data_IF_398964012170
#
_entry.id   IF_398964012170
#
_cell.length_a   1.000
_cell.length_b   1.000
_cell.length_c   1.000
_cell.angle_alpha   90.00
_cell.angle_beta   90.00
_cell.angle_gamma   90.00
#
_symmetry.space_group_name_H-M   'P 1'
#
loop_
_entity.id
_entity.type
_entity.pdbx_description
1 polymer ?
#
# COMPACT_ATOMS: atom_id res chain seq x y z
N UNK A 1 -18.85 -30.96 0.94
CA UNK A 1 -17.45 -30.78 2.10
C UNK A 1 -17.04 -31.32 1.50
N UNK A 2 -15.50 -30.88 1.50
CA UNK A 2 -14.28 -30.94 0.91
C UNK A 2 -13.59 -32.50 2.09
N UNK A 3 -12.98 -33.15 1.38
CA UNK A 3 -12.60 -34.40 1.77
C UNK A 3 -11.34 -33.80 3.03
N UNK A 4 -10.88 -34.48 3.92
CA UNK A 4 -9.75 -34.19 4.48
C UNK A 4 -8.32 -34.38 3.85
N UNK A 5 -8.10 -35.21 2.70
CA UNK A 5 -7.21 -35.07 1.66
C UNK A 5 -6.95 -33.67 1.00
N UNK A 6 -8.34 -33.78 0.34
CA UNK A 6 -8.46 -32.18 -0.73
C UNK A 6 -7.69 -31.10 -0.17
N UNK A 7 -8.61 -31.16 1.46
CA UNK A 7 -8.40 -29.74 2.30
C UNK A 7 -6.45 -30.05 2.37
N UNK A 8 -6.23 -30.89 2.62
CA UNK A 8 -4.14 -30.96 3.12
C UNK A 8 -3.42 -30.84 1.59
N UNK A 9 -4.29 -31.16 0.55
CA UNK A 9 -3.76 -30.62 -1.02
C UNK A 9 -3.88 -29.33 -1.26
N UNK A 10 -4.64 -28.34 -0.80
CA UNK A 10 -5.03 -27.42 -1.19
C UNK A 10 -4.09 -26.33 -0.07
N UNK A 11 -3.66 -26.88 1.38
CA UNK A 11 -2.96 -26.17 2.09
C UNK A 11 -1.32 -26.37 1.43
N UNK A 12 -1.08 -27.36 1.02
CA UNK A 12 0.49 -27.47 0.87
C UNK A 12 0.50 -26.90 -0.42
N UNK A 13 -0.30 -26.76 -1.52
CA UNK A 13 -0.21 -25.93 -2.72
C UNK A 13 0.04 -24.57 -2.29
N UNK A 14 -0.54 -23.66 -1.11
CA UNK A 14 -0.80 -22.36 -0.72
C UNK A 14 0.73 -22.61 -0.22
N UNK A 15 1.22 -23.13 0.75
CA UNK A 15 2.94 -23.16 1.40
C UNK A 15 3.51 -22.47 0.13
N UNK A 16 3.98 -23.87 -0.63
CA UNK A 16 4.55 -24.11 -1.80
C UNK A 16 4.87 -23.21 -2.66
N UNK A 17 3.17 -21.59 -2.78
CA UNK A 17 3.06 -20.93 -3.25
C UNK A 17 3.77 -19.56 -2.58
N UNK A 18 3.72 -19.83 -1.49
CA UNK A 18 3.85 -18.68 -0.42
C UNK A 18 5.42 -18.61 -0.38
N UNK A 19 5.74 -19.60 0.22
CA UNK A 19 7.28 -19.99 -0.25
C UNK A 19 7.73 -19.66 -1.24
N UNK A 20 7.61 -19.70 -2.28
CA UNK A 20 8.40 -18.92 -3.75
C UNK A 20 7.84 -17.37 -3.92
N UNK A 21 6.81 -16.71 -3.23
CA UNK A 21 6.75 -15.58 -3.14
C UNK A 21 6.95 -14.84 -1.86
N UNK A 22 7.90 -15.46 -1.20
CA UNK A 22 7.83 -15.02 0.44
C UNK A 22 9.22 -13.68 -0.17
N UNK A 23 10.01 -13.22 -0.91
CA UNK A 23 10.69 -12.27 -0.60
C UNK A 23 10.01 -11.44 -1.31
N UNK A 24 9.43 -11.40 -2.67
CA UNK A 24 8.28 -10.33 -2.76
C UNK A 24 7.71 -9.96 -2.28
N UNK A 25 6.97 -10.85 -1.05
CA UNK A 25 5.52 -10.39 0.32
C UNK A 25 6.57 -9.38 0.94
N UNK A 26 8.06 -10.18 1.58
CA UNK A 26 8.64 -8.67 2.33
C UNK A 26 9.13 -7.57 1.83
N UNK A 27 9.99 -7.50 0.55
CA UNK A 27 10.26 -6.29 0.26
C UNK A 27 9.22 -5.40 -0.15
N UNK A 28 7.81 -5.56 -0.61
CA UNK A 28 6.65 -4.75 -0.53
C UNK A 28 6.32 -4.40 0.61
N UNK A 29 6.05 -5.21 1.75
CA UNK A 29 5.75 -5.12 3.02
C UNK A 29 6.63 -4.17 3.58
N UNK A 30 8.04 -4.32 3.62
CA UNK A 30 8.83 -3.61 4.35
C UNK A 30 8.54 -2.34 3.22
N UNK A 31 8.28 -2.33 2.01
CA UNK A 31 8.75 -0.80 1.31
C UNK A 31 7.13 -0.04 1.92
N UNK A 32 6.18 -0.86 1.86
CA UNK A 32 4.54 -0.11 2.76
C UNK A 32 5.04 0.17 3.92
N UNK A 33 5.97 -0.45 4.83
CA UNK A 33 6.42 0.34 6.00
C UNK A 33 7.00 1.63 6.14
N UNK A 34 7.80 1.77 5.23
CA UNK A 34 8.96 2.95 4.93
C UNK A 34 7.91 4.10 4.60
N UNK A 35 7.10 3.67 3.43
CA UNK A 35 6.28 5.02 2.83
C UNK A 35 5.26 5.49 4.03
N UNK A 36 5.20 4.45 4.85
CA UNK A 36 3.91 4.81 5.84
C UNK A 36 4.93 5.66 7.09
N UNK A 37 5.92 5.43 6.87
CA UNK A 37 6.72 6.88 7.71
C UNK A 37 7.67 5.97 9.21
N UNK A 38 8.12 4.62 8.53
CA UNK A 38 8.98 3.96 9.24
C UNK A 38 10.69 5.35 8.63
N UNK A 39 10.76 5.90 7.37
CA UNK A 39 11.62 6.74 7.43
C UNK A 39 11.14 7.97 6.46
N UNK A 40 11.74 9.35 6.87
CA UNK A 40 10.87 10.03 5.71
C UNK A 40 11.90 10.11 4.81
N UNK A 41 11.62 10.23 3.45
CA UNK A 41 11.73 10.23 1.66
C UNK A 41 12.42 11.85 1.45
N UNK A 42 14.05 12.00 1.35
CA UNK A 42 13.85 13.12 0.64
C UNK A 42 13.81 13.84 -0.68
N UNK A 43 13.22 12.52 -1.30
CA UNK A 43 12.64 12.40 -2.99
C UNK A 43 11.84 11.46 -2.73
N UNK A 44 10.49 11.39 -3.62
CA UNK A 44 9.64 10.42 -4.05
C UNK A 44 9.47 10.46 -5.58
N UNK A 45 10.33 9.67 -5.90
CA UNK A 45 10.40 9.54 -7.53
C UNK A 45 9.30 8.74 -8.20
N UNK A 46 8.91 9.24 -9.20
CA UNK A 46 7.23 8.49 -9.82
C UNK A 46 7.20 7.01 -9.81
N UNK A 47 8.42 6.54 -9.99
CA UNK A 47 8.65 5.13 -9.89
C UNK A 47 8.30 4.30 -8.43
N UNK A 48 8.06 5.20 -7.46
CA UNK A 48 7.48 4.97 -5.99
C UNK A 48 6.31 4.77 -5.84
N UNK A 49 5.96 5.73 -6.59
CA UNK A 49 4.33 5.93 -6.69
C UNK A 49 3.87 4.33 -7.57
N UNK A 50 4.06 3.90 -8.11
CA UNK A 50 3.82 3.25 -8.77
C UNK A 50 4.34 1.70 -8.07
N UNK A 51 5.27 1.75 -7.61
CA UNK A 51 6.07 0.68 -6.61
C UNK A 51 4.87 0.52 -5.64
N UNK A 52 4.52 1.61 -4.91
CA UNK A 52 3.94 1.99 -3.38
C UNK A 52 2.23 0.92 -4.17
N UNK A 53 1.33 1.74 -4.91
CA UNK A 53 0.39 0.68 -5.30
C UNK A 53 0.38 -0.90 -5.39
N UNK A 54 1.25 -1.44 -6.63
CA UNK A 54 2.09 -2.79 -6.64
C UNK A 54 2.17 -3.30 -5.16
N UNK A 55 3.27 -2.44 -3.93
CA UNK A 55 2.89 -2.87 -3.08
C UNK A 55 1.85 -3.30 -2.08
N UNK A 56 0.72 -2.56 -2.19
CA UNK A 56 -0.17 -2.32 -1.54
C UNK A 56 -0.79 -3.90 -2.00
N UNK A 57 -1.09 -3.60 -3.58
CA UNK A 57 -1.72 -5.05 -4.12
C UNK A 57 -1.19 -6.20 -3.64
N UNK A 58 -0.03 -6.12 -3.76
CA UNK A 58 0.84 -7.68 -3.83
C UNK A 58 0.51 -8.54 -1.66
N UNK A 59 0.65 -6.84 -0.80
CA UNK A 59 0.27 -7.28 0.60
C UNK A 59 -1.79 -7.71 0.46
N UNK A 60 -2.58 -7.45 -0.37
CA UNK A 60 -3.68 -8.34 -0.27
C UNK A 60 -3.33 -9.46 -1.19
N UNK A 61 -2.73 -9.49 -2.31
CA UNK A 61 -2.45 -10.69 -2.43
C UNK A 61 -2.09 -11.74 -1.44
N UNK A 62 -1.26 -11.91 -0.75
CA UNK A 62 -0.49 -12.35 0.24
C UNK A 62 -1.66 -13.01 1.25
N UNK A 63 -2.28 -12.17 1.64
CA UNK A 63 -3.80 -11.88 3.03
C UNK A 63 -4.54 -13.01 2.10
N UNK A 64 -4.36 -12.72 0.52
CA UNK A 64 -5.20 -14.04 -0.03
C UNK A 64 -5.35 -15.32 0.05
N UNK A 65 -3.70 -15.09 -0.12
CA UNK A 65 -3.36 -16.21 -0.61
C UNK A 65 -3.12 -17.41 1.21
N UNK A 66 -2.70 -16.78 2.00
CA UNK A 66 -2.59 -17.34 3.38
C UNK A 66 -4.00 -17.70 3.97
N UNK A 67 -5.27 -16.82 4.10
CA UNK A 67 -6.41 -16.89 4.17
C UNK A 67 -7.98 -17.48 3.93
N UNK A 68 -7.74 -18.54 5.08
CA UNK A 68 -9.39 -19.05 4.38
C UNK A 68 -10.65 -18.75 4.29
N UNK A 69 -10.57 -17.24 4.97
CA UNK A 69 -11.61 -16.48 5.57
C UNK A 69 -12.00 -15.54 4.80
N UNK A 70 -12.75 -14.91 3.87
CA UNK A 70 -12.78 -13.64 3.15
C UNK A 70 -12.86 -12.34 3.67
N UNK A 71 -13.26 -12.53 5.06
CA UNK A 71 -13.38 -11.00 5.30
C UNK A 71 -12.60 -9.42 6.18
N UNK A 72 -11.37 -10.25 5.42
CA UNK A 72 -10.22 -9.40 5.48
C UNK A 72 -9.71 -8.17 4.03
N UNK A 73 -10.52 -7.03 4.96
CA UNK A 73 -10.14 -6.05 4.28
C UNK A 73 -9.37 -5.34 4.53
N UNK A 74 -7.84 -5.90 4.94
CA UNK A 74 -6.78 -5.42 4.70
C UNK A 74 -5.93 -4.66 3.46
N UNK A 75 -5.74 -3.71 3.13
CA UNK A 75 -5.60 -3.30 1.74
C UNK A 75 -6.48 -2.73 0.66
N UNK A 76 -6.26 -1.56 0.13
CA UNK A 76 -6.69 -0.90 -0.84
C UNK A 76 -6.21 -1.15 -2.15
N UNK A 77 -6.01 -2.91 -1.98
CA UNK A 77 -4.91 -3.95 -3.14
C UNK A 77 -5.90 -3.69 -4.73
N UNK A 78 -6.98 -4.45 -4.30
CA UNK A 78 -7.31 -4.33 -5.77
C UNK A 78 -7.80 -3.14 -6.28
N UNK A 79 -8.21 -1.49 -5.52
CA UNK A 79 -8.43 -0.74 -5.71
C UNK A 79 -7.04 -0.29 -6.42
N UNK A 80 -5.92 -0.29 -5.67
CA UNK A 80 -4.55 -0.19 -6.11
C UNK A 80 -4.44 -0.70 -7.64
N UNK A 81 -5.01 -1.70 -8.17
CA UNK A 81 -4.75 -2.51 -9.41
C UNK A 81 -5.46 -1.85 -10.28
N UNK A 82 -7.05 -0.95 -9.68
CA UNK A 82 -7.51 -0.76 -11.00
C UNK A 82 -7.18 0.80 -10.80
N UNK A 83 -6.56 1.62 -9.63
CA UNK A 83 -5.83 3.03 -10.02
C UNK A 83 -4.45 2.78 -10.75
N UNK A 84 -3.82 1.58 -10.98
CA UNK A 84 -2.66 1.28 -11.64
C UNK A 84 -2.80 1.15 -13.26
N UNK A 85 -4.10 0.55 -13.71
CA UNK A 85 -5.18 0.49 -15.11
C UNK A 85 -4.94 1.89 -15.60
N UNK A 86 -5.87 2.50 -14.78
CA UNK A 86 -6.54 3.84 -15.16
C UNK A 86 -5.50 5.02 -15.10
N UNK A 87 -4.40 5.08 -14.50
CA UNK A 87 -3.07 6.01 -14.37
C UNK A 87 -2.52 5.67 -15.87
N UNK A 88 -2.18 4.33 -16.21
CA UNK A 88 -1.51 4.09 -18.07
C UNK A 88 -2.41 4.62 -19.10
N UNK A 89 -3.42 4.57 -18.64
CA UNK A 89 -5.00 4.80 -19.66
C UNK A 89 -4.84 6.80 -19.38
N UNK A 90 -3.97 7.58 -18.54
CA UNK A 90 -4.40 8.82 -18.41
C UNK A 90 -5.04 9.75 -17.13
N UNK A 91 -5.84 8.85 -16.49
CA UNK A 91 -6.41 9.00 -15.39
C UNK A 91 -5.74 9.48 -14.07
N UNK A 92 -5.14 10.32 -14.44
CA UNK A 92 -3.83 10.54 -13.10
C UNK A 92 -4.92 11.50 -11.73
N UNK A 93 -6.16 12.06 -12.14
CA UNK A 93 -6.50 12.58 -11.03
C UNK A 93 -7.39 11.69 -10.28
N UNK A 94 -7.62 10.09 -10.11
CA UNK A 94 -7.54 9.38 -9.34
C UNK A 94 -6.51 8.77 -8.10
N UNK A 95 -5.39 8.83 -8.85
CA UNK A 95 -4.25 8.60 -8.19
C UNK A 95 -4.25 9.84 -7.19
N UNK A 96 -4.24 10.36 -7.26
CA UNK A 96 -4.22 11.80 -6.67
C UNK A 96 -5.10 12.08 -5.83
N UNK A 97 -6.42 11.89 -6.07
CA UNK A 97 -7.46 12.16 -4.87
C UNK A 97 -7.30 10.66 -3.58
N UNK A 98 -6.71 9.23 -4.39
CA UNK A 98 -6.07 8.43 -3.38
C UNK A 98 -4.97 8.43 -2.33
N UNK A 99 -3.86 9.56 -2.89
CA UNK A 99 -3.21 10.08 -2.05
C UNK A 99 -3.33 10.87 -1.23
N UNK A 100 -4.61 12.03 -1.53
CA UNK A 100 -4.97 13.08 -0.96
C UNK A 100 -5.70 12.62 0.34
N UNK A 101 -6.78 11.51 0.33
CA UNK A 101 -7.54 10.56 0.98
C UNK A 101 -6.92 10.22 1.81
N UNK A 102 -5.45 9.90 1.75
CA UNK A 102 -4.76 9.02 2.44
C UNK A 102 -3.89 10.69 3.57
N UNK A 103 -3.45 11.26 2.98
CA UNK A 103 -3.58 12.92 3.96
C UNK A 103 -4.28 13.08 5.00
N UNK A 104 -5.33 13.50 4.46
CA UNK A 104 -6.86 13.51 4.94
C UNK A 104 -7.42 13.51 6.35
N UNK A 105 -6.67 12.01 6.26
CA UNK A 105 -7.14 10.58 7.51
C UNK A 105 -6.03 11.07 8.70
N UNK A 106 -4.74 11.69 8.45
CA UNK A 106 -4.14 12.06 9.45
C UNK A 106 -4.23 12.49 10.71
N UNK A 107 -4.53 12.28 11.89
CA UNK A 107 -4.98 12.44 13.19
C UNK A 107 -4.52 13.64 14.06
N UNK A 108 -3.58 14.72 13.25
CA UNK A 108 -2.88 15.30 14.34
C UNK A 108 -3.47 16.58 15.44
N UNK A 109 -4.32 16.81 14.85
CA UNK A 109 -4.81 17.74 16.18
C UNK A 109 -5.53 16.79 17.18
N UNK A 110 -6.10 15.02 17.00
CA UNK A 110 -6.56 14.48 18.14
C UNK A 110 -5.35 13.83 18.51
N UNK A 111 -4.25 13.48 18.18
CA UNK A 111 -2.93 13.28 19.03
C UNK A 111 -2.15 13.96 19.74
N UNK A 112 -2.23 15.30 19.36
CA UNK A 112 -1.50 16.55 19.73
C UNK A 112 -2.65 16.93 21.14
N UNK A 113 -3.42 16.68 21.24
CA UNK A 113 -4.80 16.72 22.19
C UNK A 113 -4.09 15.46 22.86
N UNK A 114 -4.30 14.36 22.89
CA UNK A 114 -4.01 12.56 23.58
C UNK A 114 -2.92 13.04 24.08
N UNK A 115 -1.60 13.44 23.93
CA UNK A 115 -0.39 13.62 24.32
C UNK A 115 -0.28 15.01 25.37
N UNK A 116 -0.80 16.08 25.24
CA UNK A 116 -1.36 16.98 26.00
C UNK A 116 -1.93 16.04 27.62
N UNK A 117 -3.07 15.56 27.31
CA UNK A 117 -3.91 14.89 28.37
C UNK A 117 -2.47 13.94 29.50
N UNK A 118 -2.23 12.93 28.46
CA UNK A 118 -1.13 12.17 28.40
C UNK A 118 -0.41 12.41 29.51
N UNK A 119 0.45 13.76 29.26
CA UNK A 119 1.33 14.20 30.01
C UNK A 119 0.91 14.73 31.27
N UNK A 120 -0.18 15.50 30.97
CA UNK A 120 -0.50 16.10 32.30
C UNK A 120 -1.32 14.94 33.63
N UNK A 121 -1.61 14.04 32.96
CA UNK A 121 -2.28 13.02 33.83
C UNK A 121 -1.18 11.99 34.84
N UNK A 122 0.27 12.88 34.96
CA UNK A 122 1.60 12.66 35.58
C UNK A 122 1.32 10.55 35.49
N UNK A 123 0.92 9.89 34.87
CA UNK A 123 0.87 8.43 34.96
C UNK A 123 2.62 7.72 33.74
N UNK A 124 3.50 7.76 34.73
CA UNK A 124 4.47 7.16 33.84
C UNK A 124 4.56 5.24 33.80
N UNK A 125 3.07 5.42 32.49
CA UNK A 125 3.12 4.08 31.85
C UNK A 125 3.39 4.36 30.59
N UNK A 126 4.33 5.47 30.51
CA UNK A 126 5.41 5.54 28.93
C UNK A 126 3.63 5.53 27.22
N UNK A 127 2.53 6.03 27.63
CA UNK A 127 2.01 6.46 26.74
C UNK A 127 2.44 7.96 26.42
N UNK A 128 2.45 8.42 26.87
CA UNK A 128 2.87 10.13 25.88
C UNK A 128 3.88 9.66 25.29
N UNK A 129 4.82 8.92 25.43
CA UNK A 129 6.31 8.41 24.70
C UNK A 129 5.40 7.72 23.37
N UNK A 130 5.09 6.74 23.36
CA UNK A 130 4.39 6.11 22.13
C UNK A 130 3.66 6.68 21.43
N UNK A 131 2.66 8.17 22.23
CA UNK A 131 2.19 8.74 21.45
C UNK A 131 2.61 9.46 20.50
N UNK A 132 4.22 10.31 21.14
CA UNK A 132 4.84 10.97 20.32
C UNK A 132 5.79 10.63 19.25
N UNK A 133 5.89 8.90 19.23
CA UNK A 133 6.66 8.33 18.82
C UNK A 133 5.88 8.17 17.48
N UNK A 134 4.64 7.76 17.66
CA UNK A 134 3.46 7.79 16.66
C UNK A 134 2.90 8.73 16.03
N UNK A 135 3.04 9.95 16.27
CA UNK A 135 3.13 11.60 15.93
C UNK A 135 4.15 11.05 15.03
N UNK A 136 5.22 10.72 15.37
CA UNK A 136 6.72 11.41 14.60
C UNK A 136 6.25 10.15 13.16
N UNK A 137 5.75 9.43 13.19
CA UNK A 137 5.65 8.17 11.81
C UNK A 137 4.79 8.71 11.39
N UNK A 138 3.77 9.18 11.70
CA UNK A 138 2.58 9.90 10.87
C UNK A 138 2.84 10.96 10.46
N UNK A 139 3.86 11.57 10.74
CA UNK A 139 4.67 13.07 9.97
C UNK A 139 4.80 12.41 8.93
N UNK A 140 6.03 12.08 9.17
CA UNK A 140 7.15 11.10 8.16
C UNK A 140 5.93 10.68 6.96
N UNK A 141 5.13 9.70 7.26
CA UNK A 141 3.81 9.62 6.25
C UNK A 141 3.74 10.52 5.66
N UNK A 142 2.83 11.65 6.33
CA UNK A 142 2.57 13.01 5.41
C UNK A 142 3.53 13.47 4.38
N UNK A 143 4.73 13.79 5.13
CA UNK A 143 5.54 14.27 4.26
C UNK A 143 6.16 13.16 2.82
N UNK A 144 6.16 11.96 3.11
CA UNK A 144 6.35 10.80 2.18
C UNK A 144 5.38 11.24 0.93
N UNK A 145 3.49 11.09 1.19
CA UNK A 145 2.67 10.71 0.17
C UNK A 145 2.89 12.66 -0.29
N UNK A 146 3.48 13.28 0.35
CA UNK A 146 3.26 14.88 0.01
C UNK A 146 4.48 15.30 -1.17
N UNK A 147 5.71 13.83 -0.79
CA UNK A 147 6.76 14.57 -2.43
C UNK A 147 6.54 13.10 -3.27
N UNK A 148 5.27 12.38 -2.83
CA UNK A 148 4.96 11.63 -4.12
C UNK A 148 3.61 12.09 -5.12
N UNK A 149 3.35 13.14 -3.95
CA UNK A 149 2.16 14.45 -5.20
C UNK A 149 3.28 15.08 -5.69
N UNK A 150 4.10 15.80 -5.23
CA UNK A 150 5.20 16.67 -5.73
C UNK A 150 5.71 16.10 -6.84
N UNK A 151 6.22 14.54 -7.27
CA UNK A 151 6.91 13.98 -7.83
C UNK A 151 5.87 13.68 -9.24
N UNK A 152 4.30 13.67 -9.02
CA UNK A 152 3.12 13.54 -9.96
C UNK A 152 3.57 14.79 -10.71
N UNK A 153 3.27 16.04 -10.16
CA UNK A 153 2.84 17.34 -10.52
C UNK A 153 4.03 18.05 -10.87
N UNK A 154 5.66 17.33 -10.54
CA UNK A 154 7.00 17.99 -11.43
C UNK A 154 6.53 17.56 -12.97
N UNK A 155 5.92 16.39 -13.60
CA UNK A 155 6.10 16.02 -14.83
C UNK A 155 4.86 16.53 -16.16
N UNK A 156 5.15 17.42 -17.02
CA UNK A 156 4.05 17.25 -18.07
C UNK A 156 3.45 15.86 -18.15
N UNK A 157 1.94 15.63 -18.39
CA UNK A 157 0.92 14.77 -18.69
C UNK A 157 1.58 13.45 -19.85
N UNK A 158 2.13 14.14 -20.73
CA UNK A 158 2.34 13.02 -21.66
C UNK A 158 3.75 12.06 -21.21
N UNK A 159 4.36 12.90 -20.34
CA UNK A 159 5.66 12.89 -20.15
C UNK A 159 5.69 11.84 -18.70
N UNK A 160 4.74 11.77 -17.72
CA UNK A 160 3.84 11.23 -16.54
C UNK A 160 3.44 9.80 -17.16
N UNK A 161 2.73 9.67 -18.02
CA UNK A 161 1.97 8.80 -18.45
C UNK A 161 2.91 7.81 -19.06
N UNK A 162 4.07 8.06 -20.06
CA UNK A 162 5.20 7.24 -20.54
C UNK A 162 5.89 6.96 -19.55
N UNK A 163 6.26 7.29 -18.27
CA UNK A 163 7.60 7.24 -16.98
C UNK A 163 6.45 6.06 -16.36
N UNK A 164 5.05 6.35 -16.23
CA UNK A 164 4.42 5.34 -15.36
C UNK A 164 3.68 4.12 -16.11
N UNK A 165 3.77 4.00 -17.70
CA UNK A 165 3.73 2.44 -18.34
C UNK A 165 5.09 1.96 -17.97
N UNK A 166 6.07 2.93 -18.31
CA UNK A 166 7.14 2.22 -18.20
C UNK A 166 7.80 1.43 -16.81
N UNK A 167 7.21 2.26 -15.53
CA UNK A 167 7.05 1.75 -13.90
C UNK A 167 6.31 0.56 -13.97
N UNK A 168 5.27 0.60 -14.49
CA UNK A 168 4.04 -0.76 -14.41
C UNK A 168 4.91 -1.98 -15.23
N UNK A 169 5.29 -2.21 -16.16
CA UNK A 169 6.10 -2.76 -17.20
C UNK A 169 7.11 -3.59 -16.09
N UNK A 170 7.55 -2.78 -15.40
CA UNK A 170 9.08 -3.77 -14.54
C UNK A 170 8.09 -4.48 -13.66
N UNK A 171 6.95 -3.88 -13.29
CA UNK A 171 6.05 -5.11 -12.07
C UNK A 171 5.58 -6.14 -13.11
N UNK A 172 5.28 -6.28 -14.00
CA UNK A 172 4.28 -7.03 -15.03
C UNK A 172 2.85 -6.67 -14.76
N UNK A 173 2.84 -5.03 -14.60
CA UNK A 173 1.48 -4.30 -14.56
C UNK A 173 0.98 -3.94 -16.66
N UNK A 174 1.40 -4.50 -17.00
CA UNK A 174 0.47 -3.93 -18.67
C UNK A 174 -0.99 -4.08 -18.82
N UNK A 175 -1.63 -3.25 -19.31
CA UNK A 175 -2.84 -3.00 -19.06
C UNK A 175 -4.20 -4.27 -19.44
N UNK A 176 -3.27 -5.13 -20.48
CA UNK A 176 -4.12 -6.42 -20.51
C UNK A 176 -3.59 -7.38 -19.03
N UNK A 177 -2.76 -7.44 -18.96
CA UNK A 177 -2.28 -8.06 -17.17
C UNK A 177 -3.28 -8.05 -16.32
N UNK A 178 -3.29 -6.41 -15.87
CA UNK A 178 -4.69 -6.26 -14.80
C UNK A 178 -5.74 -6.64 -15.64
N UNK A 179 -6.03 -5.99 -16.55
CA UNK A 179 -7.66 -6.84 -16.93
C UNK A 179 -7.72 -8.11 -16.04
N UNK A 180 -6.95 -9.31 -16.58
CA UNK A 180 -7.07 -10.49 -16.66
C UNK A 180 -7.16 -10.73 -15.09
N UNK A 181 -5.98 -9.79 -14.10
CA UNK A 181 -6.10 -10.33 -12.74
C UNK A 181 -7.30 -9.69 -12.37
N UNK A 182 -7.70 -8.32 -12.77
CA UNK A 182 -9.25 -8.04 -12.18
C UNK A 182 -10.43 -9.44 -12.22
N UNK A 183 -10.32 -9.49 -13.30
CA UNK A 183 -11.36 -10.91 -13.79
C UNK A 183 -11.24 -11.79 -13.11
N UNK A 184 -9.55 -12.60 -12.97
CA UNK A 184 -9.71 -13.73 -11.98
C UNK A 184 -10.21 -13.39 -10.66
N UNK A 185 -9.77 -11.90 -10.15
CA UNK A 185 -10.77 -11.91 -8.79
C UNK A 185 -12.14 -12.03 -8.48
N UNK A 186 -12.75 -11.38 -9.83
CA UNK A 186 -13.90 -11.10 -10.23
C UNK A 186 -15.17 -12.59 -10.18
N UNK A 187 -13.96 -13.58 -10.35
CA UNK A 187 -14.53 -15.32 -10.55
C UNK A 187 -14.14 -16.48 -9.42
N UNK A 188 -13.40 -15.41 -8.78
CA UNK A 188 -12.97 -16.46 -7.22
C UNK A 188 -14.51 -15.84 -5.78
#
# INVERSE_FOLDING_TARGET
>A
MATPSAIQELVNEKLATFERLQPEFEACFHFVQLVHGQQRFNKFPLVNAVRYLHSLWVCECKDRLLSIYRNIERYEGRYCLELLLRWQEGETADVVDFLNRKLDMLPFADLTRQISEALKSHKDDGLARRLIDGRGVLLNRGMNLMQALDGIFSLPEEQLISEVQLACAQYGHHPSQIERQLKEIDSQ
#
